data_IF_142998314878
#
_entry.id   IF_142998314878
#
_cell.length_a   1.000
_cell.length_b   1.000
_cell.length_c   1.000
_cell.angle_alpha   90.00
_cell.angle_beta   90.00
_cell.angle_gamma   90.00
#
_symmetry.space_group_name_H-M   'P 1'
#
loop_
_entity.id
_entity.type
_entity.pdbx_description
1 polymer ?
#
# COMPACT_ATOMS: atom_id res chain seq x y z
N UNK A 1 -11.58 -44.12 -8.27
CA UNK A 1 -10.94 -43.60 -7.64
C UNK A 1 -9.77 -42.75 -7.61
N UNK A 2 -8.62 -43.79 -8.78
CA UNK A 2 -7.40 -43.71 -8.86
C UNK A 2 -7.06 -42.61 -10.29
N UNK A 3 -8.15 -42.53 -10.95
CA UNK A 3 -7.45 -41.39 -12.47
C UNK A 3 -7.58 -39.89 -11.71
N UNK A 4 -8.17 -39.02 -10.48
CA UNK A 4 -7.79 -37.72 -9.93
C UNK A 4 -7.11 -37.85 -9.81
N UNK A 5 -6.13 -38.20 -8.93
CA UNK A 5 -4.72 -38.15 -8.53
C UNK A 5 -3.68 -37.68 -9.36
N UNK A 6 -4.06 -38.14 -10.64
CA UNK A 6 -2.55 -38.16 -11.70
C UNK A 6 -3.58 -37.05 -12.88
N UNK A 7 -5.02 -36.74 -12.82
CA UNK A 7 -5.35 -36.14 -13.72
C UNK A 7 -4.73 -34.27 -13.19
N UNK A 8 -3.66 -33.76 -14.29
CA UNK A 8 -3.39 -32.19 -14.42
C UNK A 8 -4.54 -31.53 -14.53
N UNK A 9 -4.62 -30.57 -13.66
CA UNK A 9 -5.14 -28.98 -13.27
C UNK A 9 -4.54 -27.65 -13.71
N UNK A 10 -5.44 -26.69 -13.76
CA UNK A 10 -4.74 -25.13 -13.92
C UNK A 10 -5.40 -24.69 -12.67
N UNK A 11 -4.45 -24.47 -12.42
CA UNK A 11 -3.88 -23.02 -11.54
C UNK A 11 -3.88 -21.52 -12.21
N UNK A 12 -4.72 -20.87 -12.18
CA UNK A 12 -4.51 -19.45 -12.08
C UNK A 12 -5.08 -18.09 -10.99
N UNK A 13 -3.80 -18.04 -10.64
CA UNK A 13 -4.19 -16.68 -10.13
C UNK A 13 -3.55 -15.33 -10.55
N UNK A 14 -5.20 -14.68 -10.48
CA UNK A 14 -5.84 -12.99 -11.55
C UNK A 14 -4.47 -11.95 -10.65
N UNK A 15 -3.99 -11.89 -9.39
CA UNK A 15 -3.59 -10.92 -8.70
C UNK A 15 -1.89 -11.32 -8.82
N UNK A 16 -1.36 -12.55 -9.12
CA UNK A 16 0.05 -12.78 -9.95
C UNK A 16 0.36 -13.01 -10.44
N UNK A 17 -0.86 -13.21 -12.01
CA UNK A 17 -0.82 -13.48 -13.54
C UNK A 17 -0.31 -14.52 -13.15
N UNK A 18 -0.25 -15.51 -12.36
CA UNK A 18 0.33 -17.52 -12.25
C UNK A 18 -0.30 -17.83 -12.53
N UNK A 19 0.09 -19.02 -13.85
CA UNK A 19 -0.45 -20.20 -14.52
C UNK A 19 -0.03 -20.94 -14.34
N UNK A 20 0.16 -22.04 -13.70
CA UNK A 20 0.61 -23.58 -13.48
C UNK A 20 -0.34 -24.50 -13.47
N UNK A 21 0.54 -26.28 -13.56
CA UNK A 21 -0.22 -27.12 -13.63
C UNK A 21 -0.21 -27.86 -11.87
N UNK A 22 -1.23 -28.11 -11.59
CA UNK A 22 -1.57 -28.59 -10.40
C UNK A 22 -2.02 -30.44 -10.50
N UNK A 23 -1.76 -31.23 -9.30
CA UNK A 23 -2.37 -32.00 -8.83
C UNK A 23 -3.34 -32.05 -8.02
N UNK A 24 -4.53 -32.86 -7.57
CA UNK A 24 -5.32 -32.96 -6.95
C UNK A 24 -4.43 -33.98 -6.07
N UNK A 25 -4.16 -33.41 -4.29
CA UNK A 25 -3.47 -34.51 -3.46
C UNK A 25 -4.82 -34.99 -2.26
N UNK A 26 -4.32 -34.99 -0.96
CA UNK A 26 -5.17 -34.74 -0.20
C UNK A 26 -6.67 -34.67 -0.93
N UNK A 27 -7.49 -35.87 -0.16
CA UNK A 27 -8.61 -35.30 0.21
C UNK A 27 -9.87 -35.85 0.80
N UNK A 28 -10.48 -35.00 1.49
CA UNK A 28 -11.51 -35.58 2.40
C UNK A 28 -12.26 -35.71 2.34
N UNK A 29 -12.47 -37.22 2.08
CA UNK A 29 -13.79 -37.46 1.40
C UNK A 29 -15.78 -37.85 2.61
N UNK A 30 -14.99 -36.97 4.00
CA UNK A 30 -16.59 -36.61 4.77
C UNK A 30 -16.69 -35.57 4.73
N UNK A 31 -16.26 -34.01 4.14
CA UNK A 31 -16.66 -33.02 3.77
C UNK A 31 -16.57 -32.65 1.96
N UNK A 32 -16.07 -33.49 1.33
CA UNK A 32 -16.43 -33.70 -0.07
C UNK A 32 -14.54 -32.55 -0.16
N UNK A 33 -14.28 -32.18 0.70
CA UNK A 33 -12.85 -31.07 0.13
C UNK A 33 -11.62 -31.33 -0.17
N UNK A 34 -10.35 -31.21 -0.81
CA UNK A 34 -9.45 -31.34 -1.39
C UNK A 34 -8.83 -30.34 -1.35
N UNK A 35 -7.22 -30.69 -1.11
CA UNK A 35 -5.98 -30.06 -1.54
C UNK A 35 -5.14 -30.07 -2.48
N UNK A 36 -4.35 -29.19 -2.77
CA UNK A 36 -3.64 -28.99 -4.17
C UNK A 36 -2.28 -30.05 -3.44
N UNK A 37 -1.73 -30.52 -4.27
CA UNK A 37 -0.20 -31.20 -4.07
C UNK A 37 0.53 -30.67 -5.18
N UNK A 38 1.43 -31.06 -5.71
CA UNK A 38 2.69 -30.45 -6.48
C UNK A 38 2.26 -29.30 -7.22
N UNK A 39 2.62 -28.33 -7.45
CA UNK A 39 3.71 -28.18 -7.27
C UNK A 39 3.26 -27.03 -5.73
N UNK A 40 2.67 -27.13 -5.45
CA UNK A 40 2.06 -26.27 -4.42
C UNK A 40 1.43 -27.10 -3.17
N UNK A 41 2.09 -27.26 -2.08
CA UNK A 41 2.09 -28.63 -1.37
C UNK A 41 0.88 -27.97 -0.57
N UNK A 42 0.08 -28.43 -0.31
CA UNK A 42 -1.53 -28.49 0.79
C UNK A 42 -2.00 -26.91 0.93
N UNK A 43 -2.35 -26.40 -0.87
CA UNK A 43 -3.15 -25.97 -0.69
C UNK A 43 -4.74 -25.99 -0.94
N UNK A 44 -5.42 -25.40 0.04
CA UNK A 44 -7.18 -25.52 -0.04
C UNK A 44 -7.41 -25.43 1.18
N UNK A 45 -8.43 -25.80 2.03
CA UNK A 45 -9.21 -26.66 1.35
C UNK A 45 -10.24 -26.19 0.26
N UNK A 46 -10.64 -26.45 -0.86
CA UNK A 46 -11.32 -26.54 -1.87
C UNK A 46 -12.94 -27.45 -1.66
N UNK A 47 -14.05 -27.14 -2.25
CA UNK A 47 -15.00 -28.33 -2.80
C UNK A 47 -14.46 -29.37 -4.17
N UNK A 48 -14.23 -30.42 -3.55
CA UNK A 48 -13.88 -31.45 -5.25
C UNK A 48 -15.25 -31.70 -5.67
N UNK A 49 -16.22 -31.63 -5.11
CA UNK A 49 -17.64 -31.92 -6.00
C UNK A 49 -17.60 -30.52 -6.69
N UNK A 50 -17.88 -29.51 -6.36
CA UNK A 50 -17.78 -28.31 -7.20
C UNK A 50 -16.82 -28.47 -8.56
N UNK A 51 -15.35 -28.58 -8.57
CA UNK A 51 -14.56 -29.20 -8.85
C UNK A 51 -14.63 -29.71 -10.47
N UNK A 52 -15.17 -31.12 -10.13
CA UNK A 52 -15.42 -32.26 -10.38
C UNK A 52 -16.76 -32.12 -11.82
N UNK A 53 -17.53 -31.44 -10.93
CA UNK A 53 -19.03 -30.70 -11.71
C UNK A 53 -18.79 -29.39 -12.67
N UNK A 54 -18.40 -28.41 -12.18
CA UNK A 54 -18.41 -27.49 -13.04
C UNK A 54 -17.05 -27.33 -13.88
N UNK A 55 -16.14 -28.23 -13.74
CA UNK A 55 -14.78 -28.12 -14.19
C UNK A 55 -13.89 -27.20 -13.54
N UNK A 56 -14.45 -26.54 -12.72
CA UNK A 56 -13.73 -25.14 -11.89
C UNK A 56 -14.07 -24.97 -10.49
N UNK A 57 -13.42 -23.91 -9.82
CA UNK A 57 -13.56 -23.86 -8.85
C UNK A 57 -12.76 -22.28 -8.58
N UNK A 58 -13.71 -21.38 -7.50
CA UNK A 58 -12.49 -20.30 -7.03
C UNK A 58 -12.16 -20.40 -5.48
N UNK A 59 -11.02 -20.73 -5.30
CA UNK A 59 -10.86 -20.40 -3.40
C UNK A 59 -9.75 -18.99 -3.31
N UNK A 60 -10.05 -18.63 -2.36
CA UNK A 60 -9.22 -16.97 -1.78
C UNK A 60 -8.85 -16.53 -3.15
N UNK A 61 -7.64 -16.12 -3.66
CA UNK A 61 -6.98 -15.62 -5.23
C UNK A 61 -7.11 -16.55 -6.32
N UNK A 62 -7.01 -17.58 -5.86
CA UNK A 62 -6.82 -18.60 -7.42
C UNK A 62 -8.31 -18.85 -7.78
N UNK A 63 -7.80 -19.58 -8.99
CA UNK A 63 -8.99 -20.50 -9.55
C UNK A 63 -8.27 -21.25 -10.05
N UNK A 64 -9.23 -22.73 -9.97
CA UNK A 64 -8.45 -23.95 -10.49
C UNK A 64 -9.54 -24.45 -11.18
N UNK A 65 -9.12 -25.05 -12.63
CA UNK A 65 -10.06 -25.51 -13.53
C UNK A 65 -9.58 -26.45 -14.71
N UNK A 66 -11.02 -27.52 -15.31
CA UNK A 66 -10.39 -28.14 -15.87
C UNK A 66 -9.28 -27.30 -17.54
N UNK A 67 -8.18 -28.65 -17.45
CA UNK A 67 -7.66 -27.51 -19.36
C UNK A 67 -8.92 -27.33 -20.59
N UNK A 68 -10.09 -27.89 -20.81
CA UNK A 68 -11.22 -27.47 -21.50
C UNK A 68 -11.59 -26.34 -20.81
N UNK A 69 -11.61 -25.58 -19.47
CA UNK A 69 -12.35 -24.69 -19.06
C UNK A 69 -11.53 -23.52 -19.06
N UNK A 70 -10.55 -23.71 -18.98
CA UNK A 70 -9.22 -22.63 -18.85
C UNK A 70 -9.01 -22.29 -20.94
N UNK A 71 -9.43 -23.54 -21.66
CA UNK A 71 -9.21 -23.08 -22.85
C UNK A 71 -10.56 -21.98 -23.47
N UNK A 72 -11.61 -22.42 -22.88
CA UNK A 72 -12.67 -21.56 -23.39
C UNK A 72 -12.80 -20.22 -22.06
N UNK A 73 -12.04 -19.89 -21.24
CA UNK A 73 -12.38 -18.67 -20.06
C UNK A 73 -11.10 -17.93 -20.39
N UNK A 74 -10.09 -18.04 -21.35
CA UNK A 74 -8.60 -17.57 -21.59
C UNK A 74 -8.96 -16.36 -21.24
N UNK A 75 -9.28 -15.65 -22.71
CA UNK A 75 -9.70 -14.84 -23.05
C UNK A 75 -10.28 -13.29 -21.74
N UNK A 76 -11.80 -14.34 -21.03
CA UNK A 76 -12.24 -13.16 -20.14
C UNK A 76 -11.34 -13.58 -18.82
N UNK A 77 -11.06 -14.44 -18.34
CA UNK A 77 -9.95 -14.32 -17.54
C UNK A 77 -8.71 -13.39 -16.97
N UNK A 78 -8.14 -13.29 -18.72
CA UNK A 78 -6.92 -12.11 -19.09
C UNK A 78 -7.81 -10.87 -18.90
N UNK A 79 -8.64 -10.62 -19.34
CA UNK A 79 -9.41 -9.36 -19.36
C UNK A 79 -10.06 -9.12 -17.61
N UNK A 80 -10.15 -9.94 -17.00
CA UNK A 80 -10.64 -9.71 -15.46
C UNK A 80 -9.24 -9.28 -14.70
N UNK A 81 -8.43 -9.98 -15.03
CA UNK A 81 -6.97 -9.95 -14.14
C UNK A 81 -6.21 -8.40 -14.88
N UNK A 82 -6.10 -7.90 -16.27
CA UNK A 82 -6.03 -6.61 -16.55
C UNK A 82 -6.53 -5.75 -15.88
N UNK A 83 -7.97 -5.65 -15.25
CA UNK A 83 -8.76 -4.76 -14.55
C UNK A 83 -8.47 -4.85 -13.40
N UNK A 84 -8.31 -5.77 -12.93
CA UNK A 84 -7.71 -5.98 -11.56
C UNK A 84 -6.80 -5.05 -10.93
N UNK A 85 -5.55 -5.55 -12.19
CA UNK A 85 -4.38 -4.75 -11.63
C UNK A 85 -3.96 -3.63 -12.20
N UNK A 86 -4.99 -2.91 -13.47
CA UNK A 86 -5.10 -1.26 -13.54
C UNK A 86 -6.17 -0.64 -12.37
N UNK A 87 -7.38 -1.62 -11.38
CA UNK A 87 -7.58 -0.86 -10.74
C UNK A 87 -6.84 -0.61 -9.26
N UNK A 88 -6.43 -1.65 -9.04
CA UNK A 88 -5.22 -2.08 -7.95
C UNK A 88 -4.30 -1.06 -8.16
N UNK A 89 -3.75 -0.52 -9.02
CA UNK A 89 -3.09 0.34 -9.47
C UNK A 89 -2.63 2.10 -9.36
N UNK A 90 -4.62 2.10 -9.95
CA UNK A 90 -5.05 3.64 -9.53
C UNK A 90 -5.44 3.58 -8.48
N UNK A 91 -5.68 2.53 -7.58
CA UNK A 91 -6.07 2.87 -6.33
C UNK A 91 -4.49 3.67 -5.45
N UNK A 92 -3.37 2.54 -5.54
CA UNK A 92 -2.46 3.22 -4.97
C UNK A 92 -1.63 4.53 -5.73
N UNK A 93 -1.97 4.65 -6.47
CA UNK A 93 -1.75 6.14 -7.62
C UNK A 93 -2.53 7.31 -6.78
N UNK A 94 -3.68 6.64 -6.19
CA UNK A 94 -4.39 8.11 -5.94
C UNK A 94 -4.36 8.03 -4.00
N UNK A 95 -3.80 6.50 -3.53
CA UNK A 95 -3.47 7.53 -2.24
C UNK A 95 -2.02 7.71 -2.14
N UNK A 96 -1.31 7.30 -2.92
CA UNK A 96 -0.27 8.17 -2.97
C UNK A 96 -0.26 9.59 -3.14
N UNK A 97 -1.16 9.87 -3.98
CA UNK A 97 -1.43 11.31 -4.11
C UNK A 97 -1.92 11.90 -3.39
N UNK A 98 -2.97 11.55 -2.86
CA UNK A 98 -3.53 11.99 -1.05
C UNK A 98 -2.45 12.17 -0.22
N UNK A 99 -1.59 11.14 0.15
CA UNK A 99 -0.79 11.06 1.54
C UNK A 99 0.17 12.16 1.08
N UNK A 100 0.94 12.66 -0.39
CA UNK A 100 2.10 13.55 -0.88
C UNK A 100 1.11 15.18 -0.72
N UNK A 101 -0.46 15.07 -1.01
CA UNK A 101 -0.88 16.08 -1.02
C UNK A 101 -1.04 16.85 0.43
N UNK A 102 -1.43 15.24 1.17
CA UNK A 102 -1.49 15.98 2.94
C UNK A 102 0.37 16.69 3.52
N UNK A 103 1.18 15.74 2.93
CA UNK A 103 2.25 15.99 3.37
C UNK A 103 2.76 17.49 3.28
N UNK A 104 2.48 17.73 2.06
CA UNK A 104 2.75 19.27 1.26
C UNK A 104 2.01 20.09 2.55
N UNK A 105 1.00 19.97 2.14
CA UNK A 105 -0.20 20.98 2.97
C UNK A 105 0.19 21.16 4.78
N UNK A 106 0.71 20.10 4.96
CA UNK A 106 0.94 20.01 6.58
C UNK A 106 2.21 20.66 6.74
N UNK A 107 3.29 20.59 5.49
CA UNK A 107 4.85 21.35 5.50
C UNK A 107 4.31 23.10 5.55
N UNK A 108 3.20 23.23 4.57
CA UNK A 108 2.98 24.93 4.59
C UNK A 108 2.11 25.40 5.63
N UNK A 109 1.37 24.42 6.57
CA UNK A 109 1.02 24.58 7.80
C UNK A 109 2.17 25.31 9.06
N UNK A 110 3.30 24.50 8.91
CA UNK A 110 4.17 24.29 9.92
C UNK A 110 5.40 25.25 9.52
N UNK A 111 5.74 25.64 8.09
CA UNK A 111 6.52 26.79 7.69
C UNK A 111 5.65 28.13 8.18
N UNK A 112 4.28 28.07 7.89
CA UNK A 112 3.39 29.40 8.38
C UNK A 112 3.58 29.62 9.86
N UNK A 113 3.47 28.67 10.70
CA UNK A 113 3.40 28.63 12.09
C UNK A 113 5.24 29.34 12.56
N UNK A 114 6.17 28.87 11.81
CA UNK A 114 7.61 28.92 12.00
C UNK A 114 7.93 30.19 11.56
N UNK A 115 7.35 31.04 10.67
CA UNK A 115 7.12 32.19 10.30
C UNK A 115 6.31 32.93 11.12
N UNK A 116 5.32 32.56 11.77
CA UNK A 116 4.64 33.64 12.86
C UNK A 116 5.41 33.68 13.84
N UNK A 117 6.20 32.47 14.81
CA UNK A 117 7.14 32.69 15.32
C UNK A 117 8.15 33.46 16.12
N UNK A 118 8.54 33.69 14.59
CA UNK A 118 9.84 34.38 14.40
C UNK A 118 9.45 35.86 13.83
N UNK A 119 8.12 36.16 13.65
CA UNK A 119 7.76 37.36 13.05
C UNK A 119 8.14 37.74 11.98
N UNK A 120 8.21 36.78 11.06
CA UNK A 120 8.79 36.73 9.42
C UNK A 120 7.67 37.01 8.46
N UNK A 121 7.90 37.49 7.15
CA UNK A 121 6.75 37.88 6.22
C UNK A 121 6.40 36.27 6.13
N UNK A 122 4.72 35.95 5.86
CA UNK A 122 3.74 34.54 5.82
C UNK A 122 3.94 34.30 4.10
N UNK A 123 4.26 35.24 3.76
CA UNK A 123 4.47 35.13 1.92
C UNK A 123 6.17 35.21 1.24
N UNK A 124 6.83 34.89 0.43
CA UNK A 124 7.75 35.33 -0.23
C UNK A 124 8.76 34.53 0.20
N UNK A 125 9.91 34.23 -0.60
CA UNK A 125 11.31 33.27 -0.62
C UNK A 125 11.88 34.16 1.24
N UNK A 126 12.09 32.75 1.51
CA UNK A 126 13.24 34.41 3.17
C UNK A 126 14.75 33.80 2.73
N UNK A 127 15.24 34.71 3.00
CA UNK A 127 16.63 34.43 2.83
C UNK A 127 17.27 34.18 4.22
N UNK A 128 18.35 33.36 4.51
CA UNK A 128 19.79 32.92 5.67
C UNK A 128 19.55 34.01 6.22
N UNK A 129 20.09 35.28 5.96
CA UNK A 129 20.01 36.41 6.58
C UNK A 129 19.11 37.05 7.43
N UNK A 130 18.08 36.83 7.01
CA UNK A 130 16.54 37.10 7.51
C UNK A 130 16.48 36.50 8.79
N UNK A 131 16.46 34.71 8.33
CA UNK A 131 15.88 33.71 9.48
C UNK A 131 16.81 34.11 10.64
N UNK A 132 18.34 34.26 10.22
CA UNK A 132 18.81 34.06 11.53
C UNK A 132 18.96 35.72 12.42
N UNK A 133 18.14 36.92 11.50
CA UNK A 133 18.31 37.95 12.03
C UNK A 133 17.11 38.28 13.25
N UNK A 134 15.92 37.56 13.15
CA UNK A 134 15.04 37.59 13.25
C UNK A 134 15.13 36.33 14.32
N UNK A 135 15.55 35.26 14.49
CA UNK A 135 15.98 34.49 15.68
C UNK A 135 16.75 35.29 16.37
N UNK A 136 17.42 36.31 16.30
CA UNK A 136 18.39 36.79 17.07
C UNK A 136 17.14 37.70 18.05
N UNK A 137 17.00 38.47 17.33
CA UNK A 137 15.43 39.08 18.33
C UNK A 137 14.25 38.80 18.83
N UNK A 138 14.18 37.44 18.63
CA UNK A 138 12.87 36.58 19.31
C UNK A 138 13.46 36.30 19.94
N UNK A 139 14.84 35.46 20.21
CA UNK A 139 15.40 35.05 21.46
C UNK A 139 15.84 35.81 22.67
N UNK A 140 16.23 36.99 22.22
CA UNK A 140 17.16 38.14 23.30
C UNK A 140 15.35 38.16 23.86
N UNK A 141 14.13 38.51 23.42
CA UNK A 141 12.81 38.80 23.71
C UNK A 141 12.62 37.86 24.87
N UNK A 142 12.80 36.69 24.57
CA UNK A 142 12.30 35.40 25.05
C UNK A 142 13.22 34.68 26.11
N UNK A 143 14.37 35.03 26.56
CA UNK A 143 15.22 34.89 27.04
C UNK A 143 14.74 35.13 28.75
N UNK A 144 15.11 34.12 29.74
CA UNK A 144 14.49 33.98 30.80
C UNK A 144 15.04 35.13 31.68
N UNK A 145 16.08 35.47 32.03
CA UNK A 145 16.90 36.86 32.48
C UNK A 145 15.82 37.74 31.92
N UNK A 146 15.33 37.97 30.43
CA UNK A 146 14.26 39.10 30.21
C UNK A 146 12.82 39.03 30.69
N UNK A 147 12.86 38.33 31.45
CA UNK A 147 11.33 38.13 31.49
C UNK A 147 10.60 37.08 30.72
N UNK A 148 10.90 36.65 29.90
CA UNK A 148 10.47 35.50 28.75
C UNK A 148 10.27 34.02 29.68
N UNK A 149 9.82 33.06 28.87
CA UNK A 149 9.19 31.66 29.09
C UNK A 149 10.72 30.91 28.22
N UNK A 150 11.25 29.74 29.09
CA UNK A 150 11.99 28.67 28.63
C UNK A 150 11.13 28.26 27.49
N UNK A 151 10.06 27.92 27.63
CA UNK A 151 8.98 27.02 26.61
C UNK A 151 9.15 27.78 25.00
N UNK A 152 8.92 29.41 25.37
CA UNK A 152 8.65 29.93 24.03
C UNK A 152 9.83 29.63 23.32
N UNK A 153 11.01 30.12 24.27
CA UNK A 153 12.83 29.82 23.68
C UNK A 153 13.05 28.77 22.77
N UNK A 154 12.67 27.77 23.97
CA UNK A 154 12.37 25.97 22.63
C UNK A 154 11.86 26.69 21.15
N UNK A 155 10.46 26.85 21.53
CA UNK A 155 9.34 27.00 20.12
C UNK A 155 10.68 27.83 19.21
N UNK A 156 10.83 28.92 19.84
CA UNK A 156 11.60 29.92 18.74
C UNK A 156 13.09 29.27 17.93
N UNK A 157 13.43 28.10 19.22
CA UNK A 157 14.83 27.54 18.34
C UNK A 157 14.51 26.51 17.53
N UNK A 158 13.74 25.83 17.74
CA UNK A 158 12.81 24.66 16.75
C UNK A 158 11.92 25.41 15.50
N UNK A 159 11.35 26.50 15.35
CA UNK A 159 10.87 27.25 14.24
C UNK A 159 12.24 27.96 13.26
N UNK A 160 13.31 28.26 13.88
CA UNK A 160 14.54 28.41 13.30
C UNK A 160 15.24 27.22 12.48
N UNK A 161 15.35 26.32 13.23
CA UNK A 161 16.18 24.94 12.92
C UNK A 161 15.31 24.49 11.63
N UNK A 162 13.86 24.40 12.03
CA UNK A 162 12.94 23.85 10.99
C UNK A 162 13.22 24.98 9.85
N UNK A 163 12.90 26.32 9.56
CA UNK A 163 13.38 27.34 8.26
C UNK A 163 14.38 27.31 7.38
N UNK A 164 15.58 26.78 8.52
CA UNK A 164 16.86 26.84 8.12
C UNK A 164 17.07 25.45 6.91
N UNK A 165 16.36 24.43 7.86
CA UNK A 165 16.28 23.09 6.95
C UNK A 165 15.79 23.12 5.18
N UNK A 166 14.77 24.10 5.38
CA UNK A 166 14.13 24.89 3.94
C UNK A 166 14.86 25.10 3.11
N UNK A 167 15.76 26.09 3.43
CA UNK A 167 16.59 27.19 2.56
C UNK A 167 17.64 26.95 2.05
#
# INVERSE_FOLDING_TARGET
MQEIEYEEWIIWNASLGIRDFVTIGRIDTTESVAWLDAPYDMVGPFSLDELITDGFIRFAACAVMSKQRWQTDREALREEALNKRRKAQKEFYDELERHNRRKINAMQCSQREYRSVLNLPQIGALELSQIKSAYRKAAKKAHPDAGGSQEMFIRIKEACDALLELV
#
